data_IF_293875781483
#
_entry.id   IF_293875781483
#
_cell.length_a   1.000
_cell.length_b   1.000
_cell.length_c   1.000
_cell.angle_alpha   90.00
_cell.angle_beta   90.00
_cell.angle_gamma   90.00
#
_symmetry.space_group_name_H-M   'P 1'
#
loop_
_entity.id
_entity.type
_entity.pdbx_description
1 polymer ?
#
# COMPACT_ATOMS: atom_id res chain seq x y z
N UNK A 1 19.85 -17.20 -7.89
CA UNK A 1 18.98 -17.88 -6.73
C UNK A 1 17.60 -18.69 -8.38
N UNK A 2 17.03 -19.62 -7.94
CA UNK A 2 16.05 -20.07 -8.96
C UNK A 2 14.71 -19.01 -8.40
N UNK A 3 14.00 -18.81 -9.69
CA UNK A 3 12.87 -18.10 -10.01
C UNK A 3 11.93 -18.67 -8.61
N UNK A 4 10.79 -18.10 -8.23
CA UNK A 4 9.95 -18.71 -7.59
C UNK A 4 8.88 -19.66 -7.96
N UNK A 5 8.50 -20.63 -7.72
CA UNK A 5 6.85 -21.58 -8.08
C UNK A 5 5.67 -20.19 -8.43
N UNK A 6 5.63 -20.61 -9.76
CA UNK A 6 4.63 -19.91 -10.37
C UNK A 6 3.18 -20.39 -9.95
N UNK A 7 2.16 -19.80 -9.44
CA UNK A 7 0.36 -20.81 -9.50
C UNK A 7 -0.11 -19.59 -9.69
N UNK A 8 -1.22 -19.92 -10.56
CA UNK A 8 -2.19 -18.83 -11.38
C UNK A 8 -3.90 -19.25 -10.35
N UNK A 9 -3.69 -20.37 -9.98
CA UNK A 9 -4.99 -21.00 -9.22
C UNK A 9 -5.07 -20.66 -7.84
N UNK A 10 -6.54 -20.73 -7.42
CA UNK A 10 -6.37 -20.73 -5.92
C UNK A 10 -6.21 -22.03 -5.04
N UNK A 11 -6.51 -23.26 -6.42
CA UNK A 11 -6.42 -24.75 -5.84
C UNK A 11 -4.84 -24.80 -5.55
N UNK A 12 -3.99 -24.59 -6.66
CA UNK A 12 -2.36 -24.75 -6.79
C UNK A 12 -1.72 -24.22 -5.93
N UNK A 13 -2.05 -23.00 -5.30
CA UNK A 13 -2.21 -21.82 -4.06
C UNK A 13 -2.29 -22.65 -3.11
N UNK A 14 -3.14 -23.05 -2.63
CA UNK A 14 -3.95 -24.15 -1.65
C UNK A 14 -3.11 -25.50 -1.27
N UNK A 15 -2.84 -25.88 -2.31
CA UNK A 15 -2.11 -27.36 -2.16
C UNK A 15 -0.82 -27.00 -1.82
N UNK A 16 0.19 -25.59 -2.51
CA UNK A 16 1.37 -25.06 -1.56
C UNK A 16 1.50 -25.48 -0.39
N UNK A 17 0.68 -24.16 -0.19
CA UNK A 17 0.57 -23.57 1.30
C UNK A 17 0.37 -24.89 1.99
N UNK A 18 -0.48 -26.13 2.01
CA UNK A 18 -0.72 -27.11 2.84
C UNK A 18 0.32 -27.94 2.87
N UNK A 19 1.09 -28.31 1.74
CA UNK A 19 2.34 -28.90 1.76
C UNK A 19 3.62 -28.00 2.82
N UNK A 20 3.29 -27.42 2.63
CA UNK A 20 4.30 -26.20 4.01
C UNK A 20 3.81 -26.18 5.23
N UNK A 21 2.28 -25.78 5.45
CA UNK A 21 2.34 -26.49 6.21
C UNK A 21 2.42 -28.15 7.24
N UNK A 22 2.28 -28.81 6.64
CA UNK A 22 2.35 -30.00 6.82
C UNK A 22 4.03 -30.30 7.35
N UNK A 23 4.93 -29.77 6.69
CA UNK A 23 5.96 -29.57 7.49
C UNK A 23 6.56 -28.64 8.59
N UNK A 24 5.73 -28.02 8.97
CA UNK A 24 5.41 -27.31 10.23
C UNK A 24 6.33 -25.88 9.87
N UNK A 25 6.45 -25.55 8.52
CA UNK A 25 6.89 -24.22 8.09
C UNK A 25 5.25 -23.09 8.26
N UNK A 26 6.08 -21.81 8.73
CA UNK A 26 5.26 -20.67 8.47
C UNK A 26 5.26 -19.79 7.51
N UNK A 27 4.26 -19.35 6.70
CA UNK A 27 3.81 -18.44 5.70
C UNK A 27 3.73 -16.86 5.79
N UNK A 28 4.30 -16.09 5.05
CA UNK A 28 4.06 -14.74 4.98
C UNK A 28 3.47 -14.46 3.73
N UNK A 29 3.03 -13.62 3.68
CA UNK A 29 2.33 -13.12 2.27
C UNK A 29 2.52 -11.64 1.87
N UNK A 30 2.74 -10.94 0.79
CA UNK A 30 3.25 -9.55 0.66
C UNK A 30 1.90 -9.84 -0.70
N UNK A 31 1.07 -8.98 -0.61
CA UNK A 31 0.06 -8.77 -1.80
C UNK A 31 0.52 -7.46 -2.20
N UNK A 32 0.58 -7.45 -3.59
CA UNK A 32 1.01 -6.75 -4.76
C UNK A 32 -0.14 -6.74 -6.12
N UNK A 33 0.38 -5.56 -7.00
CA UNK A 33 -0.45 -5.42 -8.23
C UNK A 33 0.51 -5.73 -9.33
N UNK A 34 1.95 -5.88 -8.97
CA UNK A 34 3.18 -6.13 -9.82
C UNK A 34 4.08 -4.86 -9.65
N UNK A 35 4.68 -4.58 -10.97
CA UNK A 35 5.12 -3.72 -11.02
C UNK A 35 6.05 -3.31 -10.17
N UNK A 36 7.01 -4.52 -9.81
CA UNK A 36 8.03 -4.30 -8.41
C UNK A 36 9.03 -3.80 -8.50
N UNK A 37 9.39 -2.55 -7.47
CA UNK A 37 10.56 -2.09 -7.49
C UNK A 37 10.68 -2.19 -5.79
N UNK A 38 12.27 -1.39 -5.53
CA UNK A 38 12.65 -1.91 -4.37
C UNK A 38 11.89 -1.73 -3.12
N UNK A 39 10.44 -0.93 -2.29
CA UNK A 39 9.74 -0.84 -1.89
C UNK A 39 8.96 -2.17 -1.32
N UNK A 40 8.74 -2.70 -2.79
CA UNK A 40 7.95 -4.31 -2.52
C UNK A 40 9.17 -5.27 -2.31
N UNK A 41 10.47 -5.60 -2.75
CA UNK A 41 11.57 -6.00 -2.61
C UNK A 41 12.01 -5.96 -1.32
N UNK A 42 11.96 -4.78 -0.15
CA UNK A 42 11.48 -4.97 0.99
C UNK A 42 10.69 -5.23 2.32
N UNK A 43 9.66 -5.45 1.37
CA UNK A 43 8.65 -6.43 1.64
C UNK A 43 8.76 -7.47 1.67
N UNK A 44 9.33 -7.74 0.67
CA UNK A 44 9.66 -10.03 1.04
C UNK A 44 11.01 -10.21 1.67
N UNK A 45 11.93 -8.81 2.00
CA UNK A 45 12.73 -9.13 3.03
C UNK A 45 12.14 -9.11 4.41
N UNK A 46 11.46 -8.50 5.08
CA UNK A 46 10.73 -8.55 6.27
C UNK A 46 9.85 -10.13 6.08
N UNK A 47 9.00 -10.35 5.21
CA UNK A 47 8.21 -11.32 5.86
C UNK A 47 9.28 -12.68 5.39
N UNK A 48 10.59 -12.74 4.75
CA UNK A 48 11.32 -13.89 5.26
C UNK A 48 11.82 -13.82 6.82
N UNK A 49 11.98 -12.52 6.83
CA UNK A 49 12.11 -12.39 8.44
C UNK A 49 11.73 -12.81 9.30
N UNK A 50 10.19 -12.91 8.94
CA UNK A 50 9.44 -13.34 9.70
C UNK A 50 8.48 -14.68 9.37
N UNK A 51 8.87 -15.55 8.36
CA UNK A 51 8.36 -16.91 8.13
C UNK A 51 8.88 -17.61 7.32
N UNK A 52 8.97 -19.13 7.58
CA UNK A 52 9.91 -19.73 6.34
C UNK A 52 9.87 -19.64 4.89
N UNK A 53 8.52 -19.04 4.86
CA UNK A 53 8.23 -18.78 3.34
C UNK A 53 7.19 -17.86 2.98
N UNK A 54 7.72 -17.62 1.82
CA UNK A 54 7.09 -16.34 1.49
C UNK A 54 6.50 -16.36 0.07
N UNK A 55 4.79 -16.34 0.34
CA UNK A 55 4.11 -15.58 -1.21
C UNK A 55 3.89 -14.43 -1.53
N UNK A 56 4.51 -13.90 -2.70
CA UNK A 56 3.55 -12.80 -3.20
C UNK A 56 2.89 -12.90 -4.26
N UNK A 57 1.56 -12.18 -4.03
CA UNK A 57 0.65 -12.47 -4.66
C UNK A 57 0.97 -10.75 -6.33
N UNK A 58 0.81 -11.08 -7.74
CA UNK A 58 1.06 -10.47 -8.30
C UNK A 58 -0.97 -10.62 -9.20
N UNK A 59 -1.18 -9.22 -8.49
CA UNK A 59 -2.66 -9.12 -9.31
C UNK A 59 -3.33 -7.87 -9.61
N UNK A 60 -3.30 -7.25 -10.99
CA UNK A 60 -3.82 -6.17 -11.13
C UNK A 60 -5.37 -6.32 -10.34
N UNK A 61 -6.12 -5.62 -9.60
CA UNK A 61 -7.43 -6.02 -9.14
C UNK A 61 -8.21 -4.40 -9.48
N UNK A 62 -9.14 -5.04 -10.69
CA UNK A 62 -9.79 -3.97 -11.24
C UNK A 62 -10.79 -3.46 -10.41
N UNK A 63 -11.39 -4.17 -9.10
CA UNK A 63 -12.29 -3.32 -8.13
C UNK A 63 -11.92 -2.16 -7.53
N UNK A 64 -10.89 -2.42 -7.10
CA UNK A 64 -9.86 -0.83 -6.80
C UNK A 64 -9.35 -0.32 -7.84
N UNK A 65 -9.73 0.68 -9.13
CA UNK A 65 -9.64 1.33 -9.93
C UNK A 65 -10.83 2.04 -10.19
N UNK A 66 -11.03 3.06 -9.99
CA UNK A 66 -11.78 4.17 -10.47
C UNK A 66 -11.94 4.04 -11.89
N UNK A 67 -13.44 4.05 -13.16
CA UNK A 67 -13.47 4.25 -14.58
C UNK A 67 -12.48 5.36 -15.01
N UNK A 68 -12.07 6.40 -14.21
CA UNK A 68 -11.09 7.10 -14.72
C UNK A 68 -9.72 7.04 -14.46
N UNK A 69 -9.29 5.99 -13.66
CA UNK A 69 -8.14 5.53 -13.41
C UNK A 69 -7.19 4.70 -14.27
N UNK A 70 -5.69 4.44 -14.02
CA UNK A 70 -5.11 3.89 -15.30
C UNK A 70 -4.58 2.52 -14.93
N UNK A 71 -5.92 1.73 -14.91
CA UNK A 71 -6.11 0.41 -15.27
C UNK A 71 -5.57 -0.37 -16.11
N UNK A 72 -6.14 0.48 -17.52
CA UNK A 72 -5.35 -0.37 -18.68
C UNK A 72 -3.61 -0.01 -18.67
N UNK A 73 -3.08 0.79 -18.51
CA UNK A 73 -2.05 1.60 -18.59
C UNK A 73 -0.90 1.10 -17.23
N UNK A 74 -1.70 0.29 -16.24
CA UNK A 74 -0.68 -0.16 -15.20
C UNK A 74 -0.03 -1.14 -15.37
N UNK A 75 1.27 -1.04 -14.80
CA UNK A 75 2.58 -1.56 -16.01
C UNK A 75 2.48 -3.11 -15.35
N UNK A 76 2.40 -3.93 -16.70
CA UNK A 76 2.49 -5.60 -16.51
C UNK A 76 3.78 -5.93 -16.74
N UNK A 77 4.77 -6.21 -16.18
CA UNK A 77 5.86 -7.01 -16.48
C UNK A 77 6.14 -8.06 -15.59
N UNK A 78 5.49 -8.98 -16.13
CA UNK A 78 5.98 -10.54 -14.88
C UNK A 78 6.73 -11.28 -15.08
N UNK A 79 7.58 -11.20 -16.23
CA UNK A 79 9.23 -11.83 -16.45
C UNK A 79 9.78 -10.92 -15.25
N UNK A 80 10.15 -9.94 -15.76
CA UNK A 80 10.95 -9.23 -14.53
C UNK A 80 10.93 -8.56 -13.23
N UNK A 81 9.43 -8.95 -12.59
CA UNK A 81 8.96 -9.13 -11.41
C UNK A 81 9.06 -10.39 -10.79
N UNK A 82 9.07 -11.66 -11.59
CA UNK A 82 9.54 -12.81 -10.70
C UNK A 82 11.18 -12.69 -10.79
N UNK A 83 12.48 -12.32 -11.65
CA UNK A 83 13.65 -12.08 -11.36
C UNK A 83 13.78 -11.40 -9.90
N UNK A 84 13.27 -10.26 -10.12
CA UNK A 84 13.22 -9.15 -8.27
C UNK A 84 12.88 -10.71 -7.67
N UNK A 85 12.10 -10.85 -7.63
CA UNK A 85 11.52 -12.23 -6.59
C UNK A 85 12.36 -13.41 -6.64
N UNK A 86 12.96 -13.62 -7.43
CA UNK A 86 14.05 -14.70 -7.08
C UNK A 86 15.27 -13.98 -6.20
N UNK A 87 15.57 -12.54 -6.86
CA UNK A 87 16.81 -11.92 -5.90
C UNK A 87 16.61 -11.85 -4.86
N UNK A 88 15.20 -11.50 -4.22
CA UNK A 88 14.21 -11.21 -2.92
C UNK A 88 14.46 -12.78 -2.31
N UNK A 89 14.35 -13.88 -2.92
CA UNK A 89 14.61 -14.74 -2.10
C UNK A 89 12.93 -15.63 -1.84
N UNK A 90 11.61 -15.07 -2.75
CA UNK A 90 10.84 -15.44 -2.50
C UNK A 90 10.53 -17.15 -2.96
N UNK A 91 9.32 -17.67 -2.47
CA UNK A 91 9.21 -18.87 -2.77
C UNK A 91 8.24 -19.13 -3.68
N UNK A 92 7.23 -18.65 -3.29
CA UNK A 92 5.69 -18.47 -4.66
C UNK A 92 5.40 -17.35 -4.79
N UNK A 93 5.17 -17.13 -6.40
CA UNK A 93 4.17 -16.08 -6.78
C UNK A 93 2.87 -16.58 -6.96
N UNK A 94 1.70 -15.49 -6.87
CA UNK A 94 0.26 -15.89 -7.34
C UNK A 94 -0.36 -14.72 -8.20
N UNK A 95 0.05 -15.32 -9.13
CA UNK A 95 -0.83 -14.73 -10.58
C UNK A 95 -1.85 -14.78 -11.09
N UNK A 96 -2.78 -14.93 -10.40
CA UNK A 96 -4.26 -15.21 -10.69
C UNK A 96 -4.75 -14.50 -11.65
N UNK A 97 -5.78 -15.08 -12.89
CA UNK A 97 -6.15 -13.82 -13.61
C UNK A 97 -7.77 -13.23 -12.61
N UNK A 98 -8.67 -12.47 -13.36
CA UNK A 98 -9.62 -11.58 -13.28
C UNK A 98 -10.86 -12.95 -13.35
N UNK A 99 -11.06 -13.88 -13.75
CA UNK A 99 -11.68 -14.71 -13.12
C UNK A 99 -11.79 -15.59 -12.40
N UNK A 100 -10.47 -16.07 -11.95
CA UNK A 100 -10.33 -16.83 -10.85
C UNK A 100 -10.52 -16.17 -9.54
N UNK A 101 -10.28 -14.96 -10.02
CA UNK A 101 -10.37 -14.18 -8.44
C UNK A 101 -11.61 -13.76 -8.60
N UNK A 102 -12.93 -13.23 -9.25
CA UNK A 102 -13.79 -12.65 -9.48
C UNK A 102 -14.60 -13.75 -10.61
N UNK A 103 -15.05 -14.92 -10.42
CA UNK A 103 -15.83 -15.85 -11.11
C UNK A 103 -17.04 -15.45 -11.27
N UNK A 104 -17.73 -15.45 -12.63
CA UNK A 104 -19.01 -14.77 -12.93
C UNK A 104 -20.04 -15.60 -12.18
N UNK A 105 -20.71 -14.84 -11.25
CA UNK A 105 -21.30 -14.38 -10.18
C UNK A 105 -21.19 -13.59 -9.12
N UNK A 106 -19.82 -13.53 -9.11
CA UNK A 106 -19.00 -13.01 -8.10
C UNK A 106 -19.94 -11.78 -7.66
N UNK A 107 -20.67 -11.88 -6.07
CA UNK A 107 -21.48 -11.05 -5.84
C UNK A 107 -21.39 -10.25 -4.23
N UNK A 108 -19.79 -10.65 -3.47
CA UNK A 108 -19.70 -10.41 -2.33
C UNK A 108 -18.78 -9.20 -2.64
N UNK A 109 -18.87 -8.16 -1.38
CA UNK A 109 -18.10 -6.80 -1.04
C UNK A 109 -18.32 -6.55 0.47
N UNK A 110 -16.92 -6.87 0.74
CA UNK A 110 -16.48 -6.16 1.82
C UNK A 110 -16.43 -5.03 1.95
N UNK A 111 -16.60 -3.80 2.77
CA UNK A 111 -17.14 -2.59 3.33
C UNK A 111 -16.18 -2.43 4.55
N UNK A 112 -15.72 -1.77 4.73
CA UNK A 112 -14.65 -1.03 5.97
C UNK A 112 -14.93 0.52 6.67
N UNK A 113 -15.87 0.25 7.76
CA UNK A 113 -15.76 1.47 8.33
C UNK A 113 -14.71 2.40 8.58
N UNK A 114 -14.89 3.02 10.07
CA UNK A 114 -13.35 4.12 10.83
C UNK A 114 -12.56 4.62 9.71
N UNK A 115 -10.75 3.73 10.19
CA UNK A 115 -10.10 4.24 9.00
C UNK A 115 -9.96 4.53 7.62
N UNK A 116 -11.32 3.89 7.05
CA UNK A 116 -11.67 3.85 5.55
C UNK A 116 -12.50 4.98 5.34
N UNK A 117 -12.70 6.06 6.26
CA UNK A 117 -13.40 7.52 5.86
C UNK A 117 -12.82 8.55 5.51
N UNK A 118 -13.00 9.29 4.71
CA UNK A 118 -12.04 10.65 4.22
C UNK A 118 -11.15 10.14 3.58
N UNK A 119 -10.20 11.28 3.38
CA UNK A 119 -9.02 11.27 2.52
C UNK A 119 -8.93 10.77 1.15
N UNK A 120 -8.61 9.31 1.23
CA UNK A 120 -8.67 8.60 -0.27
C UNK A 120 -9.42 8.69 -0.16
N UNK A 121 -10.51 8.24 0.39
CA UNK A 121 -12.06 7.92 -0.10
C UNK A 121 -13.11 9.14 -0.21
N UNK A 122 -12.31 10.28 -0.11
CA UNK A 122 -13.10 11.13 -0.26
C UNK A 122 -13.14 11.24 -2.38
N UNK A 123 -11.96 10.99 -2.70
CA UNK A 123 -11.47 11.18 -4.23
C UNK A 123 -11.72 9.98 -4.57
N UNK A 124 -11.81 8.76 -4.21
CA UNK A 124 -12.02 7.14 -4.85
C UNK A 124 -13.19 6.31 -3.75
N UNK A 125 -14.37 7.16 -3.80
CA UNK A 125 -15.22 6.10 -2.76
C UNK A 125 -15.51 4.67 -2.99
N UNK A 126 -15.04 3.69 -3.98
CA UNK A 126 -15.25 2.68 -3.60
C UNK A 126 -13.99 2.18 -3.59
N UNK A 127 -12.38 2.42 -3.37
CA UNK A 127 -11.27 2.23 -3.59
C UNK A 127 -10.96 1.18 -2.05
N UNK A 128 -11.38 1.56 -1.06
CA UNK A 128 -11.60 0.66 -0.28
C UNK A 128 -12.20 -0.45 0.19
N UNK A 129 -13.06 -0.93 -0.40
CA UNK A 129 -13.86 -1.82 -0.86
C UNK A 129 -13.57 -3.26 -1.60
N UNK A 130 -12.92 -2.46 -2.82
CA UNK A 130 -12.19 -3.70 -3.49
C UNK A 130 -10.65 -3.61 -2.85
N UNK A 131 -9.98 -3.14 -2.11
CA UNK A 131 -8.98 -3.69 -1.21
C UNK A 131 -9.30 -4.73 -0.47
N UNK A 132 -10.19 -4.17 0.17
CA UNK A 132 -11.29 -5.47 1.76
C UNK A 132 -11.08 -6.31 1.04
N UNK A 133 -12.28 -6.45 -0.11
CA UNK A 133 -12.24 -7.73 -1.05
C UNK A 133 -11.24 -8.61 -1.28
N UNK A 134 -10.17 -8.02 -2.05
CA UNK A 134 -9.46 -8.63 -2.64
C UNK A 134 -8.04 -9.06 -1.67
N UNK A 135 -8.34 -8.30 -0.49
CA UNK A 135 -7.18 -8.84 0.62
C UNK A 135 -7.89 -10.28 1.70
N UNK A 136 -8.85 -9.78 1.85
CA UNK A 136 -9.64 -11.13 2.64
C UNK A 136 -9.70 -11.93 1.72
N UNK A 137 -9.94 -12.26 0.14
CA UNK A 137 -9.99 -13.42 -0.51
C UNK A 137 -8.54 -13.79 -0.71
N UNK A 138 -7.66 -13.40 -0.68
CA UNK A 138 -6.20 -13.56 -0.81
C UNK A 138 -5.55 -14.14 0.90
N UNK A 139 -5.99 -13.60 2.27
CA UNK A 139 -6.17 -14.41 2.74
C UNK A 139 -6.94 -15.75 3.28
N UNK A 140 -7.82 -15.42 2.65
CA UNK A 140 -8.67 -16.59 3.46
C UNK A 140 -8.29 -18.04 1.98
N UNK A 141 -6.96 -17.72 0.52
CA UNK A 141 -6.73 -18.33 0.02
C UNK A 141 -5.44 -18.57 0.43
N UNK A 142 -5.03 -18.17 1.15
CA UNK A 142 -3.48 -18.72 1.29
C UNK A 142 -3.03 -18.78 2.54
N UNK A 143 -4.19 -18.32 3.55
CA UNK A 143 -4.17 -18.53 5.06
C UNK A 143 -2.51 -18.04 5.85
N UNK A 144 -2.20 -17.09 5.39
CA UNK A 144 -0.56 -16.43 5.98
C UNK A 144 -0.69 -16.48 7.52
N UNK A 145 0.71 -16.26 8.28
CA UNK A 145 0.13 -16.11 9.51
C UNK A 145 0.67 -14.62 9.76
N UNK A 146 1.68 -14.20 8.75
CA UNK A 146 1.60 -12.58 8.23
C UNK A 146 1.69 -12.26 7.33
N UNK A 147 1.44 -10.76 6.76
CA UNK A 147 0.87 -10.44 5.96
C UNK A 147 1.63 -8.73 6.01
N UNK A 148 2.50 -8.37 4.98
CA UNK A 148 3.21 -7.19 5.08
C UNK A 148 2.99 -6.37 4.44
N UNK A 149 2.59 -4.94 4.65
CA UNK A 149 1.89 -3.92 3.48
C UNK A 149 3.20 -2.49 3.74
N UNK A 150 3.19 -1.93 3.07
CA UNK A 150 4.30 -1.16 3.18
C UNK A 150 3.24 0.55 3.65
N UNK A 151 3.80 1.22 4.54
CA UNK A 151 3.47 2.50 5.69
C UNK A 151 3.26 3.54 4.17
N UNK A 152 4.03 3.80 3.31
CA UNK A 152 3.29 4.28 2.17
C UNK A 152 1.82 4.33 1.88
N UNK A 153 1.29 3.71 2.04
CA UNK A 153 -0.41 3.84 1.32
C UNK A 153 -0.60 3.38 2.91
N UNK A 154 -0.76 4.05 3.76
CA UNK A 154 -0.79 4.50 5.45
C UNK A 154 -2.12 3.67 5.83
N UNK A 155 -3.31 4.30 4.91
CA UNK A 155 -4.81 4.47 5.14
C UNK A 155 -5.34 2.96 4.63
N UNK A 156 -4.73 2.40 3.60
CA UNK A 156 -4.69 0.91 3.12
C UNK A 156 -4.12 -0.22 4.25
N UNK A 157 -2.61 0.40 5.07
CA UNK A 157 -2.54 -0.22 5.98
C UNK A 157 -3.38 -0.21 7.16
N UNK A 158 -3.80 0.79 7.74
CA UNK A 158 -4.81 0.80 8.83
C UNK A 158 -6.53 -0.04 8.61
N UNK A 159 -7.14 0.48 7.19
CA UNK A 159 -7.82 -0.29 6.67
C UNK A 159 -7.53 -1.99 6.81
N UNK A 160 -6.80 -2.60 6.12
CA UNK A 160 -6.71 -4.18 6.27
C UNK A 160 -6.26 -4.51 7.46
N UNK A 161 -6.10 -3.94 8.62
CA UNK A 161 -5.60 -4.26 10.07
C UNK A 161 -7.33 -4.03 10.84
N UNK A 162 -7.63 -3.32 10.24
CA UNK A 162 -9.31 -3.03 10.88
C UNK A 162 -10.18 -4.30 10.31
N UNK A 163 -10.16 -4.49 9.33
CA UNK A 163 -10.06 -5.69 8.41
C UNK A 163 -9.94 -6.79 9.37
N UNK A 164 -9.32 -7.41 9.17
CA UNK A 164 -8.78 -8.03 10.76
C UNK A 164 -8.99 -8.38 11.69
N UNK A 165 -8.86 -7.49 12.35
CA UNK A 165 -9.66 -7.20 13.95
C UNK A 165 -11.28 -7.67 13.60
N UNK A 166 -11.65 -7.33 12.87
CA UNK A 166 -13.06 -7.12 12.62
C UNK A 166 -14.01 -8.50 12.32
N UNK A 167 -12.99 -9.46 11.27
CA UNK A 167 -13.22 -10.77 10.90
C UNK A 167 -13.22 -11.70 11.94
N UNK A 168 -11.68 -11.20 12.67
CA UNK A 168 -11.31 -12.01 13.54
C UNK A 168 -10.09 -13.37 12.49
N UNK A 169 -9.95 -12.74 11.96
CA UNK A 169 -8.67 -13.15 10.55
C UNK A 169 -7.55 -13.42 11.35
N UNK A 170 -6.85 -15.11 11.73
CA UNK A 170 -5.69 -15.06 12.02
C UNK A 170 -3.95 -15.03 11.49
N UNK A 171 -4.35 -13.39 10.94
CA UNK A 171 -3.48 -13.24 10.13
C UNK A 171 -2.58 -11.78 10.89
N UNK A 172 -1.13 -11.51 11.39
CA UNK A 172 -0.66 -11.01 12.16
C UNK A 172 -0.37 -9.63 10.56
N UNK A 173 -0.57 -8.12 10.76
CA UNK A 173 -0.62 -7.23 9.81
C UNK A 173 0.48 -6.58 10.07
N UNK A 174 1.68 -6.52 9.26
CA UNK A 174 3.16 -5.86 9.43
C UNK A 174 3.11 -5.16 8.16
N UNK A 175 3.02 -3.60 9.26
CA UNK A 175 3.71 -2.71 8.63
C UNK A 175 5.53 -2.26 8.09
N UNK A 176 5.76 -1.81 7.11
CA UNK A 176 7.04 -2.02 6.70
C UNK A 176 7.22 -0.23 6.63
N UNK A 177 7.96 0.28 6.52
CA UNK A 177 9.04 1.50 6.84
C UNK A 177 8.62 1.87 5.01
N UNK A 178 8.65 3.48 4.65
CA UNK A 178 8.54 3.78 3.38
C UNK A 178 9.74 3.83 2.93
N UNK A 179 10.43 3.17 1.67
CA UNK A 179 11.46 2.89 0.95
C UNK A 179 11.39 4.20 0.36
N UNK A 180 12.79 4.93 0.04
CA UNK A 180 12.75 6.20 -0.82
C UNK A 180 13.95 6.21 -1.55
N UNK A 181 13.74 6.91 -2.45
CA UNK A 181 15.02 7.16 -2.97
C UNK A 181 16.32 7.86 -2.40
N UNK A 182 17.55 8.19 -2.73
CA UNK A 182 18.62 8.93 -2.11
C UNK A 182 18.38 10.19 -2.02
N UNK A 183 17.03 11.47 -2.27
CA UNK A 183 16.27 12.29 -2.29
C UNK A 183 14.75 12.20 -1.70
N UNK A 184 14.52 11.27 -0.92
CA UNK A 184 13.29 11.41 -0.43
C UNK A 184 12.15 11.26 -1.17
N UNK A 185 12.17 10.69 -1.95
CA UNK A 185 10.82 10.22 -3.01
C UNK A 185 10.57 9.04 -2.92
N UNK A 186 9.20 8.42 -1.93
CA UNK A 186 8.74 7.55 -1.79
C UNK A 186 8.56 6.60 -3.15
N UNK A 187 9.41 5.11 -2.77
CA UNK A 187 9.39 4.46 -3.96
C UNK A 187 7.67 4.17 -4.62
N UNK A 188 7.20 3.97 -5.84
CA UNK A 188 6.36 3.97 -6.37
C UNK A 188 6.40 3.38 -7.67
N UNK A 189 5.17 2.42 -8.20
CA UNK A 189 4.98 1.87 -9.79
C UNK A 189 4.61 3.23 -10.61
N UNK A 190 4.07 4.51 -9.87
CA UNK A 190 3.99 5.52 -10.50
C UNK A 190 4.79 6.46 -11.19
N UNK A 191 5.86 6.07 -10.35
CA UNK A 191 7.20 7.19 -10.38
C UNK A 191 7.33 6.81 -11.99
N UNK A 192 7.70 5.70 -12.70
CA UNK A 192 7.47 5.51 -14.23
C UNK A 192 7.19 6.31 -14.95
N UNK A 193 6.05 7.39 -14.46
CA UNK A 193 5.00 8.09 -15.17
C UNK A 193 6.13 9.72 -15.61
N UNK A 194 6.43 9.91 -14.32
CA UNK A 194 7.62 10.81 -14.33
C UNK A 194 9.07 10.89 -14.92
N UNK A 195 8.82 12.55 -16.01
CA UNK A 195 10.14 13.02 -16.14
C UNK A 195 11.12 13.28 -15.27
N UNK A 196 12.32 13.54 -15.70
CA UNK A 196 13.33 14.20 -14.62
C UNK A 196 13.37 15.67 -13.88
N UNK A 197 12.25 16.36 -14.40
CA UNK A 197 11.56 17.87 -13.93
C UNK A 197 11.20 17.29 -13.44
N UNK A 198 10.06 16.78 -13.42
CA UNK A 198 9.08 16.08 -12.24
C UNK A 198 8.83 15.43 -11.12
N UNK A 199 10.12 14.14 -11.36
CA UNK A 199 11.06 13.74 -10.36
C UNK A 199 11.34 15.07 -9.41
N UNK A 200 12.33 15.68 -9.94
CA UNK A 200 12.63 17.16 -9.07
C UNK A 200 11.14 17.29 -8.41
N UNK A 201 10.26 18.34 -8.81
CA UNK A 201 9.03 18.75 -8.24
C UNK A 201 8.53 17.67 -7.04
N UNK A 202 8.48 16.48 -7.51
CA UNK A 202 7.89 15.58 -6.98
C UNK A 202 8.30 15.33 -5.35
N UNK A 203 9.62 15.08 -5.55
CA UNK A 203 10.42 15.30 -4.29
C UNK A 203 10.07 16.32 -2.84
N UNK A 204 9.42 17.48 -3.24
CA UNK A 204 9.20 18.07 -2.39
C UNK A 204 8.16 18.03 -1.47
N UNK A 205 7.28 16.84 -2.28
CA UNK A 205 6.25 16.49 -1.60
C UNK A 205 6.73 15.86 0.03
N UNK A 206 7.45 15.27 0.46
CA UNK A 206 7.94 14.85 1.57
C UNK A 206 8.65 15.40 2.23
N UNK A 207 9.42 16.28 1.79
CA UNK A 207 10.32 18.11 2.56
C UNK A 207 9.07 18.43 2.92
N UNK A 208 8.21 19.18 2.42
CA UNK A 208 7.16 20.44 3.25
C UNK A 208 6.57 19.15 4.24
N UNK A 209 6.35 17.56 3.90
CA UNK A 209 5.53 17.06 4.98
C UNK A 209 5.61 16.86 6.04
N UNK A 210 7.23 16.81 6.13
CA UNK A 210 8.06 16.65 7.44
C UNK A 210 8.53 17.89 8.03
N UNK A 211 8.28 19.44 7.26
CA UNK A 211 8.12 20.61 7.59
C UNK A 211 6.72 20.77 8.12
N UNK A 212 5.81 20.65 7.62
CA UNK A 212 4.75 20.58 8.18
C UNK A 212 4.63 19.83 9.54
N UNK A 213 4.80 18.04 9.39
CA UNK A 213 4.74 17.94 10.68
C UNK A 213 5.67 18.10 11.63
N UNK A 214 6.95 18.75 11.86
CA UNK A 214 7.56 19.21 12.95
C UNK A 214 6.72 20.66 12.96
N UNK A 215 6.05 21.84 12.40
CA UNK A 215 5.58 22.56 12.80
C UNK A 215 4.01 22.23 13.40
N UNK A 216 3.37 21.22 13.63
CA UNK A 216 2.65 20.44 14.43
C UNK A 216 3.19 20.11 15.41
N UNK A 217 4.21 19.36 15.41
CA UNK A 217 4.91 18.98 16.80
C UNK A 217 5.02 20.08 17.43
N UNK A 218 5.43 21.04 17.08
CA UNK A 218 5.83 22.32 17.71
C UNK A 218 4.64 22.94 18.54
N UNK A 219 4.04 22.71 18.01
CA UNK A 219 2.48 23.28 18.65
C UNK A 219 1.65 24.75 17.34
N UNK A 220 2.32 24.21 16.03
CA UNK A 220 1.59 25.22 15.24
C UNK A 220 -0.16 24.79 15.09
N UNK A 221 -1.13 25.54 14.32
CA UNK A 221 -2.36 25.14 14.35
C UNK A 221 -2.38 24.71 13.25
N UNK A 222 -3.14 23.19 13.26
CA UNK A 222 -3.31 22.55 12.29
C UNK A 222 -3.92 22.89 10.64
N UNK A 223 -5.02 23.61 10.57
CA UNK A 223 -5.33 24.31 9.93
C UNK A 223 -4.97 25.02 9.25
N UNK A 224 -3.82 26.47 9.62
CA UNK A 224 -3.13 27.53 9.23
C UNK A 224 -2.02 26.22 8.52
N UNK A 225 -1.18 25.62 9.17
CA UNK A 225 -0.38 24.91 8.66
C UNK A 225 -0.23 23.67 7.16
N UNK A 226 -1.44 23.14 7.68
CA UNK A 226 -1.43 22.33 6.30
C UNK A 226 -2.41 23.45 5.20
N UNK A 227 -2.67 24.31 5.05
CA UNK A 227 -3.05 25.23 4.38
C UNK A 227 -1.78 25.75 3.77
N UNK A 228 -0.74 26.16 4.61
CA UNK A 228 0.77 26.75 4.15
C UNK A 228 0.96 25.77 3.05
N UNK A 229 1.40 24.26 3.57
CA UNK A 229 1.86 23.28 3.03
C UNK A 229 1.04 22.94 1.58
N UNK A 230 -0.30 22.96 1.69
CA UNK A 230 -0.95 23.03 0.23
C UNK A 230 -0.19 24.41 -0.60
N UNK A 231 0.10 25.54 -0.29
CA UNK A 231 0.34 26.41 -1.03
C UNK A 231 1.94 26.00 -1.66
N UNK A 232 2.82 25.65 -0.80
CA UNK A 232 3.97 25.25 -1.02
C UNK A 232 4.13 24.55 -1.71
N UNK A 233 3.40 23.48 -2.17
CA UNK A 233 3.49 22.15 -3.09
C UNK A 233 3.14 23.16 -3.97
N UNK A 234 2.52 23.76 -4.20
CA UNK A 234 1.52 24.32 -5.35
C UNK A 234 2.87 25.31 -6.29
N UNK A 235 2.78 26.11 -4.96
CA UNK A 235 4.30 26.62 -5.44
C UNK A 235 5.68 26.28 -5.72
N UNK A 236 5.73 24.80 -5.84
CA UNK A 236 6.51 23.79 -6.07
C UNK A 236 6.55 23.62 -7.09
N UNK A 237 5.69 23.35 -8.09
CA UNK A 237 5.17 22.78 -9.33
C UNK A 237 3.87 21.59 -8.98
N UNK A 238 3.87 21.42 -8.24
CA UNK A 238 2.16 20.32 -7.68
C UNK A 238 1.21 21.11 -8.72
N UNK A 239 0.17 20.57 -9.74
CA UNK A 239 -1.03 20.92 -10.05
C UNK A 239 -2.06 21.66 -8.92
N UNK A 240 -2.02 20.20 -8.19
CA UNK A 240 -3.41 20.62 -6.78
C UNK A 240 -2.68 19.40 -6.39
N UNK A 241 -3.41 20.11 -4.83
CA UNK A 241 -2.94 19.36 -3.84
C UNK A 241 -4.99 18.34 -3.25
N UNK A 242 -5.24 17.14 -3.06
CA UNK A 242 -6.15 16.83 -3.18
C UNK A 242 -6.75 16.98 -1.39
N UNK A 243 -5.38 16.60 -0.53
CA UNK A 243 -5.61 16.89 0.72
C UNK A 243 -4.37 16.93 1.26
N UNK A 244 -4.14 17.26 2.21
CA UNK A 244 -2.78 17.12 3.92
C UNK A 244 -3.89 17.51 4.70
N UNK A 245 -3.62 16.35 5.27
CA UNK A 245 -4.05 16.24 7.10
C UNK A 245 -3.59 15.29 8.08
N UNK A 246 -3.63 15.74 9.28
CA UNK A 246 -3.13 15.05 10.54
C UNK A 246 -4.30 13.85 10.97
N UNK A 247 -4.19 12.91 11.22
CA UNK A 247 -4.85 11.91 11.67
C UNK A 247 -4.21 11.31 13.12
N UNK A 248 -4.54 10.37 13.80
CA UNK A 248 -4.11 9.61 14.68
C UNK A 248 -3.89 8.42 14.09
N UNK A 249 -2.23 8.00 14.15
CA UNK A 249 -2.02 6.96 13.83
C UNK A 249 -2.36 5.65 13.57
N UNK A 250 -3.45 5.26 14.82
CA UNK A 250 -4.14 3.90 14.37
C UNK A 250 -5.74 3.84 13.67
N UNK A 251 -6.34 4.88 14.29
CA UNK A 251 -7.56 4.90 14.19
C UNK A 251 -7.77 5.93 12.53
N UNK A 252 -7.05 6.78 11.94
CA UNK A 252 -7.23 7.79 11.35
C UNK A 252 -8.39 9.14 12.10
N UNK A 253 -8.67 8.75 12.70
CA UNK A 253 -10.14 9.87 13.34
C UNK A 253 -8.79 11.46 13.60
N UNK A 254 -9.69 12.23 13.77
CA UNK A 254 -8.86 13.29 13.76
C UNK A 254 -7.66 13.44 14.46
N UNK A 255 -6.80 14.46 14.51
CA UNK A 255 -5.22 13.63 15.26
C UNK A 255 -5.44 15.22 16.50
N UNK A 256 -5.10 14.97 17.68
CA UNK A 256 -4.98 15.62 18.74
C UNK A 256 -3.41 15.51 19.26
N UNK A 257 -2.51 16.19 19.66
CA UNK A 257 -1.57 16.32 19.96
C UNK A 257 -1.37 15.30 21.36
N UNK A 258 -2.31 15.20 21.81
CA UNK A 258 -1.74 13.92 23.09
C UNK A 258 -1.80 12.44 22.54
N UNK A 259 -1.89 12.54 21.19
CA UNK A 259 -1.39 11.30 20.61
C UNK A 259 -0.60 11.00 19.58
N UNK A 260 0.06 10.30 19.03
CA UNK A 260 0.72 10.04 17.82
C UNK A 260 0.26 10.24 16.77
N UNK A 261 0.72 10.92 15.87
CA UNK A 261 -0.39 10.98 14.66
C UNK A 261 0.43 10.46 12.87
N UNK A 262 0.00 10.98 12.07
CA UNK A 262 0.30 10.37 10.97
C UNK A 262 -0.11 11.53 10.19
N UNK A 263 0.72 12.51 9.42
CA UNK A 263 0.53 13.53 8.21
C UNK A 263 0.36 12.75 7.08
N UNK A 264 -0.68 13.13 6.29
CA UNK A 264 -1.10 12.26 4.86
C UNK A 264 -1.24 12.98 4.01
N UNK A 265 -0.88 13.41 2.89
CA UNK A 265 -0.96 14.25 1.74
C UNK A 265 -1.29 13.22 0.72
N UNK A 266 -2.27 13.80 -0.62
CA UNK A 266 -2.15 13.66 -1.68
C UNK A 266 -1.97 14.59 -2.86
N UNK A 267 -1.25 14.62 -3.64
CA UNK A 267 -1.21 15.81 -4.27
C UNK A 267 -1.12 15.19 -5.90
N UNK A 268 -0.98 16.27 -6.83
CA UNK A 268 -1.22 15.60 -8.43
C UNK A 268 -0.17 16.75 -9.18
N UNK A 269 0.52 16.21 -9.65
CA UNK A 269 2.04 16.77 -11.06
C UNK A 269 1.52 15.52 -12.18
N UNK A 270 1.13 16.74 -13.07
CA UNK A 270 0.42 16.13 -14.75
C UNK A 270 -0.94 15.31 -14.27
N UNK A 271 -0.39 14.26 -14.79
CA UNK A 271 -1.75 13.01 -14.30
C UNK A 271 -1.35 12.08 -13.38
N UNK A 272 -0.35 12.42 -12.72
CA UNK A 272 -0.05 11.53 -11.98
C UNK A 272 -0.03 11.42 -10.60
N UNK A 273 -0.83 11.15 -9.48
CA UNK A 273 -1.73 11.39 -8.04
C UNK A 273 -0.50 10.93 -7.51
N UNK A 274 0.13 11.24 -6.17
CA UNK A 274 1.10 11.12 -5.74
C UNK A 274 0.88 11.48 -4.44
N UNK A 275 0.86 9.90 -3.44
CA UNK A 275 0.83 10.38 -1.98
C UNK A 275 2.39 10.05 -1.23
N UNK A 276 1.82 10.63 -0.13
CA UNK A 276 3.01 10.10 0.59
C UNK A 276 2.75 10.73 2.36
N UNK A 277 3.46 10.11 2.95
CA UNK A 277 2.77 10.57 4.25
C UNK A 277 3.96 10.51 5.81
N UNK A 278 4.15 11.28 7.00
CA UNK A 278 5.11 11.40 7.83
C UNK A 278 4.37 10.94 9.34
N UNK A 279 5.21 10.65 9.86
CA UNK A 279 4.62 10.64 11.25
C UNK A 279 4.60 12.29 12.25
N UNK A 280 3.48 12.48 12.79
CA UNK A 280 3.69 13.14 14.03
C UNK A 280 3.81 13.01 14.91
N UNK A 281 5.07 12.82 16.45
CA UNK A 281 5.27 12.61 17.13
C UNK A 281 3.91 13.26 18.05
N UNK A 282 3.83 12.46 19.38
CA UNK A 282 2.78 13.12 20.39
C UNK A 282 3.87 14.54 20.86
N UNK A 283 3.51 15.43 21.34
CA UNK A 283 3.55 16.21 21.92
C UNK A 283 3.88 16.07 23.73
#
# INVERSE_FOLDING_TARGET
MSRPHVVDSVAALRAQVRDWRRDGLGVAMVPTMGALHDGHISLVRIALEKADRCVVSIFVNPTQFAPSEDLDKYPRQLARDLDRLAEAGAQLAFTPDVAEMYPAGFATRISVGGPAAGLESDFRPTFFDGVATVVAKLFLQASPDYAIFGEKDYQQLCVVRQLCRDLDLPVEIIGAPTVRDARGLAMSSRNAYLGEAELEVARNLNVVLRQTAAALAAGSDEGSTTAEASRALVKAGFDKVDYIAARESLTLAPWRRDRDGRLLAAAWLGKTRLIDNVEVPSA
#
